data_IF_342315725201
#
_entry.id   IF_342315725201
#
_cell.length_a   1.000
_cell.length_b   1.000
_cell.length_c   1.000
_cell.angle_alpha   90.00
_cell.angle_beta   90.00
_cell.angle_gamma   90.00
#
_symmetry.space_group_name_H-M   'P 1'
#
loop_
_entity.id
_entity.type
_entity.pdbx_description
1 polymer ?
#
# COMPACT_ATOMS: atom_id res chain seq x y z
N UNK A 1 -3.58 39.71 23.28
CA UNK A 1 -2.13 39.44 22.58
C UNK A 1 -1.31 38.52 22.88
N UNK A 2 -1.73 37.19 22.13
CA UNK A 2 -1.26 37.54 20.57
C UNK A 2 0.31 36.38 20.29
N UNK A 3 0.10 35.32 20.18
CA UNK A 3 0.70 33.90 19.50
C UNK A 3 2.59 34.18 19.80
N UNK A 4 3.03 33.60 19.52
CA UNK A 4 3.31 32.44 18.98
C UNK A 4 3.82 30.87 19.30
N UNK A 5 3.15 29.41 19.06
CA UNK A 5 3.50 28.02 18.95
C UNK A 5 4.88 28.08 18.27
N UNK A 6 6.20 27.42 19.08
CA UNK A 6 6.92 26.20 18.16
C UNK A 6 7.30 25.31 18.74
N UNK A 7 6.37 24.49 18.68
CA UNK A 7 6.05 22.74 19.30
C UNK A 7 7.48 22.11 18.77
N UNK A 8 8.62 21.95 19.51
CA UNK A 8 9.65 21.19 18.77
C UNK A 8 8.99 19.50 18.78
N UNK A 9 8.30 19.20 17.65
CA UNK A 9 8.05 17.43 17.91
C UNK A 9 10.06 16.87 17.38
N UNK A 10 10.21 16.52 18.33
CA UNK A 10 11.49 15.53 17.60
C UNK A 10 10.65 14.32 17.74
N UNK A 11 11.00 13.91 16.41
CA UNK A 11 10.19 12.33 15.77
C UNK A 11 11.53 11.30 16.23
N UNK A 12 11.28 10.51 17.06
CA UNK A 12 12.19 9.86 17.20
C UNK A 12 11.81 8.57 16.32
N UNK A 13 12.72 8.16 15.58
CA UNK A 13 12.41 7.22 14.60
C UNK A 13 13.13 5.73 14.92
N UNK A 14 12.41 4.94 15.02
CA UNK A 14 12.94 3.13 14.97
C UNK A 14 12.75 2.28 13.34
N UNK A 15 14.13 1.81 13.00
CA UNK A 15 14.02 0.99 11.90
C UNK A 15 14.09 -0.33 12.47
N UNK A 16 13.44 -1.64 12.36
CA UNK A 16 13.46 -2.94 12.70
C UNK A 16 14.77 -3.59 12.73
N UNK A 17 15.12 -3.54 13.76
CA UNK A 17 16.48 -3.90 14.56
C UNK A 17 17.67 -3.50 14.64
N UNK A 18 17.77 -2.07 14.33
CA UNK A 18 18.45 -1.15 14.10
C UNK A 18 18.32 -0.17 15.68
N UNK A 19 19.23 0.80 15.94
CA UNK A 19 19.20 1.49 17.10
C UNK A 19 18.72 2.82 16.63
N UNK A 20 18.43 3.22 17.60
CA UNK A 20 17.86 4.38 17.78
C UNK A 20 18.25 5.72 17.22
N UNK A 21 18.01 6.30 15.75
CA UNK A 21 18.15 7.43 15.45
C UNK A 21 17.09 8.38 15.83
N UNK A 22 17.75 9.65 16.30
CA UNK A 22 17.51 10.90 16.33
C UNK A 22 18.01 11.59 15.71
N UNK A 23 17.05 12.86 15.43
CA UNK A 23 17.54 13.98 14.58
C UNK A 23 16.44 14.44 13.42
N UNK A 24 16.40 15.65 13.24
CA UNK A 24 15.79 16.54 11.99
C UNK A 24 15.41 15.31 10.71
N UNK A 25 14.42 15.26 10.22
CA UNK A 25 14.32 14.55 8.64
C UNK A 25 15.26 15.11 7.95
N UNK A 26 16.04 16.30 7.88
CA UNK A 26 17.01 16.88 6.97
C UNK A 26 18.29 15.55 7.19
N UNK A 27 18.60 15.90 8.29
CA UNK A 27 19.68 15.19 9.09
C UNK A 27 19.49 13.59 8.90
N UNK A 28 18.84 13.36 8.88
CA UNK A 28 18.25 11.27 8.64
C UNK A 28 18.50 11.33 7.11
N UNK A 29 18.10 12.39 6.03
CA UNK A 29 18.23 12.50 4.59
C UNK A 29 19.65 12.21 4.60
N UNK A 30 20.69 12.92 4.81
CA UNK A 30 21.76 13.46 4.66
C UNK A 30 22.87 12.10 5.21
N UNK A 31 22.46 11.84 6.04
CA UNK A 31 23.34 10.51 6.84
C UNK A 31 22.69 9.07 6.37
N UNK A 32 21.91 9.65 5.42
CA UNK A 32 21.35 7.96 4.18
C UNK A 32 20.41 6.86 5.69
N UNK A 33 20.13 7.49 6.79
CA UNK A 33 19.47 6.46 7.90
C UNK A 33 18.10 6.54 7.11
N UNK A 34 17.29 6.89 6.19
CA UNK A 34 16.19 6.90 5.44
C UNK A 34 16.57 5.64 4.44
N UNK A 35 17.27 5.91 3.91
CA UNK A 35 17.97 4.83 2.38
C UNK A 35 17.84 3.15 3.39
N UNK A 36 19.23 3.45 3.74
CA UNK A 36 19.09 2.17 4.82
C UNK A 36 18.08 1.44 5.93
N UNK A 37 17.44 1.79 5.70
CA UNK A 37 16.29 1.69 7.00
C UNK A 37 14.74 0.60 6.18
N UNK A 38 14.90 1.45 4.59
CA UNK A 38 14.41 0.97 3.64
C UNK A 38 14.74 0.24 2.46
N UNK A 39 15.83 -0.09 2.67
CA UNK A 39 16.25 -1.33 1.69
C UNK A 39 16.38 -2.61 1.61
N UNK A 40 15.64 -3.06 2.87
CA UNK A 40 15.47 -4.25 2.73
C UNK A 40 13.66 -4.21 2.52
N UNK A 41 12.93 -3.17 2.68
CA UNK A 41 11.77 -3.49 2.25
C UNK A 41 11.05 -3.49 0.62
N UNK A 42 12.58 -2.86 -0.23
CA UNK A 42 12.16 -2.91 -1.62
C UNK A 42 12.02 -1.50 -2.10
N UNK A 43 12.36 -0.27 -1.17
CA UNK A 43 11.72 1.17 -1.02
C UNK A 43 13.03 2.05 -1.05
N UNK A 44 13.20 2.49 -2.54
CA UNK A 44 14.41 2.99 -2.05
C UNK A 44 13.69 5.36 -1.87
N UNK A 45 14.72 5.15 -1.69
CA UNK A 45 14.68 6.92 -1.02
C UNK A 45 15.48 7.66 -1.80
N UNK A 46 14.28 8.34 -2.45
CA UNK A 46 15.24 9.53 -3.61
C UNK A 46 15.35 11.01 -2.95
N UNK A 47 16.71 10.96 -2.14
CA UNK A 47 17.49 11.97 -1.47
C UNK A 47 17.14 13.51 -2.03
N UNK A 48 17.47 13.78 -3.42
CA UNK A 48 17.03 14.83 -4.00
C UNK A 48 15.61 15.39 -4.03
N UNK A 49 14.96 14.60 -4.15
CA UNK A 49 13.52 14.60 -4.47
C UNK A 49 12.88 14.24 -2.93
N UNK A 50 13.16 13.97 -1.82
CA UNK A 50 12.73 14.33 -0.66
C UNK A 50 11.68 12.72 -0.84
N UNK A 51 11.40 11.93 -1.37
CA UNK A 51 10.18 10.70 -1.77
C UNK A 51 10.37 9.52 -1.38
N UNK A 52 10.01 8.42 -1.37
CA UNK A 52 10.41 7.01 -1.52
C UNK A 52 9.25 6.58 -2.94
N UNK A 53 10.23 5.84 -3.29
CA UNK A 53 10.40 4.43 -4.52
C UNK A 53 10.08 3.49 -4.14
N UNK A 54 8.76 2.78 -4.07
CA UNK A 54 8.61 1.47 -4.01
C UNK A 54 8.99 0.83 -5.25
N UNK A 55 10.46 -0.32 -5.27
CA UNK A 55 10.04 -0.97 -6.57
C UNK A 55 9.34 -2.73 -6.23
N UNK A 56 8.29 -2.60 -6.41
CA UNK A 56 7.68 -3.97 -6.11
C UNK A 56 7.64 -4.50 -7.35
N UNK A 57 8.17 -5.63 -7.90
CA UNK A 57 7.99 -6.58 -9.12
C UNK A 57 6.55 -6.87 -9.38
N UNK A 58 5.84 -6.51 -10.40
CA UNK A 58 4.61 -6.75 -10.71
C UNK A 58 4.13 -8.50 -10.68
N UNK A 59 3.87 -8.19 -9.99
CA UNK A 59 2.63 -9.66 -9.50
C UNK A 59 1.30 -10.05 -10.14
N UNK A 60 0.71 -9.18 -11.33
CA UNK A 60 -0.18 -9.29 -11.86
C UNK A 60 -1.20 -7.60 -12.00
N UNK A 61 -2.18 -8.74 -13.04
CA UNK A 61 -3.23 -7.44 -13.13
C UNK A 61 -4.33 -7.86 -12.50
N UNK A 62 -4.88 -6.68 -11.84
CA UNK A 62 -6.26 -6.37 -11.27
C UNK A 62 -6.96 -5.73 -11.25
N UNK A 63 -8.13 -6.34 -11.92
CA UNK A 63 -9.71 -5.25 -11.95
C UNK A 63 -10.56 -4.72 -10.92
N UNK A 64 -10.66 -2.89 -11.23
CA UNK A 64 -10.88 -2.52 -9.73
C UNK A 64 -12.13 -2.11 -10.24
N UNK A 65 -13.45 -2.06 -9.34
CA UNK A 65 -14.64 -1.36 -10.12
C UNK A 65 -15.17 -0.76 -8.46
N UNK A 66 -15.44 -0.03 -8.72
CA UNK A 66 -16.18 0.92 -7.40
C UNK A 66 -16.16 2.58 -7.27
N UNK A 67 -16.51 3.29 -6.75
CA UNK A 67 -16.40 4.97 -6.18
C UNK A 67 -16.02 5.18 -5.12
N UNK A 68 -15.59 6.55 -4.80
CA UNK A 68 -15.27 6.93 -3.91
C UNK A 68 -13.97 6.92 -2.79
N UNK A 69 -14.20 7.26 -1.94
CA UNK A 69 -12.45 6.93 -1.12
C UNK A 69 -12.26 5.43 -0.66
N UNK A 70 -13.07 4.60 -0.69
CA UNK A 70 -12.45 3.28 -0.26
C UNK A 70 -11.96 2.63 -1.57
N UNK A 71 -13.12 2.81 -2.81
CA UNK A 71 -12.01 2.91 -3.97
C UNK A 71 -10.73 2.79 -4.52
N UNK A 72 -10.41 4.14 -4.46
CA UNK A 72 -9.07 4.78 -4.28
C UNK A 72 -8.37 4.50 -3.35
N UNK A 73 -8.39 4.12 -1.85
CA UNK A 73 -7.34 3.36 -1.53
C UNK A 73 -7.48 2.11 -1.40
N UNK A 74 -8.00 1.51 -2.35
CA UNK A 74 -8.12 -0.28 -2.58
C UNK A 74 -6.76 0.12 -3.79
N UNK A 75 -7.33 0.96 -4.56
CA UNK A 75 -6.19 0.44 -5.75
C UNK A 75 -4.62 1.36 -5.34
N UNK A 76 -4.70 2.11 -4.17
CA UNK A 76 -3.38 2.41 -4.39
C UNK A 76 -2.65 1.10 -2.95
N UNK A 77 -3.66 0.02 -2.28
CA UNK A 77 -3.14 -0.80 -1.26
C UNK A 77 -2.47 -1.67 -2.76
N UNK A 78 -3.17 -1.92 -3.42
CA UNK A 78 -2.69 -3.09 -4.59
C UNK A 78 -1.58 -2.49 -5.30
N UNK A 79 -1.48 -1.53 -5.58
CA UNK A 79 -0.25 -1.10 -6.08
C UNK A 79 0.95 -0.74 -5.35
N UNK A 80 0.59 -0.95 -3.80
CA UNK A 80 1.82 -1.05 -3.28
C UNK A 80 2.61 -2.45 -3.02
N UNK A 81 1.09 -3.01 -3.22
CA UNK A 81 1.78 -4.65 -2.71
C UNK A 81 2.68 -5.35 -4.59
N UNK A 82 2.61 -4.47 -5.45
CA UNK A 82 3.11 -4.57 -6.66
C UNK A 82 1.89 -4.90 -8.10
N UNK A 83 0.40 -4.67 -7.85
CA UNK A 83 -0.52 -4.87 -8.58
C UNK A 83 -0.57 -3.65 -9.68
N UNK A 84 -0.86 -4.51 -11.28
CA UNK A 84 -1.35 -3.19 -11.78
C UNK A 84 -2.73 -2.95 -11.90
N UNK A 85 -3.32 -2.14 -11.01
CA UNK A 85 -5.01 -1.63 -11.33
C UNK A 85 -5.51 -1.52 -12.80
N UNK A 86 -6.24 -1.62 -13.11
CA UNK A 86 -6.85 -1.63 -14.36
C UNK A 86 -8.32 -1.42 -13.97
N UNK A 87 -8.71 -0.01 -14.51
CA UNK A 87 -9.81 0.82 -14.65
C UNK A 87 -10.73 -0.09 -15.71
N UNK A 88 -12.29 0.31 -15.88
CA UNK A 88 -13.45 0.35 -16.22
C UNK A 88 -12.70 0.60 -18.20
N UNK A 89 -12.05 -0.41 -18.84
CA UNK A 89 -11.92 -0.12 -20.03
C UNK A 89 -11.05 -1.12 -20.77
N UNK A 90 -9.87 -1.82 -20.10
CA UNK A 90 -9.38 -3.22 -20.41
C UNK A 90 -9.89 -4.38 -20.82
N UNK A 91 -8.74 -5.27 -21.31
CA UNK A 91 -9.18 -6.73 -21.06
C UNK A 91 -9.01 -7.09 -19.61
N UNK A 92 -10.46 -8.06 -19.77
CA UNK A 92 -10.93 -8.72 -17.86
C UNK A 92 -9.89 -9.29 -17.60
N UNK A 93 -9.61 -9.07 -16.36
CA UNK A 93 -8.13 -9.89 -15.87
C UNK A 93 -9.02 -10.83 -15.18
N UNK A 94 -8.22 -12.27 -14.76
CA UNK A 94 -8.77 -13.04 -13.87
C UNK A 94 -9.09 -13.02 -12.49
N UNK A 95 -8.71 -11.95 -11.73
CA UNK A 95 -9.02 -11.42 -10.45
C UNK A 95 -10.13 -10.21 -10.86
N UNK A 96 -11.21 -9.97 -9.95
CA UNK A 96 -11.84 -8.40 -10.20
C UNK A 96 -11.90 -8.19 -9.01
N UNK A 97 -12.55 -6.93 -8.36
CA UNK A 97 -12.28 -6.49 -7.13
C UNK A 97 -13.86 -5.25 -7.83
N UNK A 98 -15.10 -5.81 -6.61
CA UNK A 98 -16.22 -5.02 -6.54
C UNK A 98 -16.19 -4.01 -5.31
N UNK A 99 -16.08 -2.83 -4.84
CA UNK A 99 -15.87 -2.12 -3.89
C UNK A 99 -17.28 -1.64 -3.66
N UNK A 100 -18.08 -2.29 -3.11
CA UNK A 100 -19.56 -1.20 -3.16
C UNK A 100 -20.35 -0.92 -1.30
N UNK A 101 -21.09 0.15 -1.06
CA UNK A 101 -21.63 0.53 0.18
C UNK A 101 -22.50 -0.78 0.35
N UNK A 102 -22.65 -0.92 1.92
CA UNK A 102 -23.41 -2.45 2.46
C UNK A 102 -23.98 -1.32 3.93
N UNK A 103 -24.56 -0.70 3.94
CA UNK A 103 -25.92 -0.21 5.06
C UNK A 103 -24.14 0.65 6.10
N UNK A 104 -23.69 1.85 4.72
CA UNK A 104 -23.03 2.75 4.92
C UNK A 104 -20.90 1.87 5.74
N UNK A 105 -21.09 1.29 5.32
CA UNK A 105 -19.86 0.14 4.98
C UNK A 105 -19.26 -0.29 4.18
N UNK A 106 -18.23 0.08 3.70
CA UNK A 106 -17.31 -0.11 2.53
C UNK A 106 -17.00 -2.33 2.47
N UNK A 107 -17.86 -2.61 1.42
CA UNK A 107 -17.70 -4.17 1.39
C UNK A 107 -16.48 -3.87 -0.04
N UNK A 108 -16.04 -5.37 0.28
CA UNK A 108 -15.14 -6.05 -1.20
C UNK A 108 -15.55 -6.88 -1.70
N UNK A 109 -16.08 -7.35 -2.73
CA UNK A 109 -16.26 -8.47 -3.34
C UNK A 109 -14.69 -8.94 -4.01
N UNK A 110 -14.66 -9.89 -4.25
CA UNK A 110 -13.76 -10.33 -4.98
C UNK A 110 -14.01 -11.89 -5.64
N UNK A 111 -13.60 -11.45 -7.02
CA UNK A 111 -14.26 -12.33 -8.30
C UNK A 111 -12.91 -13.36 -8.55
N UNK A 112 -12.86 -14.25 -8.49
CA UNK A 112 -12.01 -15.10 -8.85
C UNK A 112 -12.41 -16.40 -9.72
N UNK A 113 -11.71 -16.36 -10.88
CA UNK A 113 -12.79 -17.46 -11.93
C UNK A 113 -14.38 -17.13 -11.94
N UNK A 114 -14.76 -18.49 -11.31
CA UNK A 114 -16.41 -18.71 -11.34
C UNK A 114 -17.04 -18.05 -9.96
N UNK A 115 -16.37 -18.22 -8.76
CA UNK A 115 -16.38 -17.55 -7.63
C UNK A 115 -16.54 -16.56 -7.10
N UNK A 116 -16.83 -15.81 -6.16
CA UNK A 116 -16.82 -14.40 -5.34
C UNK A 116 -17.23 -14.81 -3.98
N UNK A 117 -16.34 -13.45 -3.53
CA UNK A 117 -16.35 -13.81 -1.78
C UNK A 117 -16.38 -12.21 -1.32
N UNK A 118 -17.36 -12.11 -0.08
CA UNK A 118 -17.36 -10.90 0.11
C UNK A 118 -16.45 -10.68 1.17
N UNK A 119 -15.72 -9.58 1.82
CA UNK A 119 -15.03 -9.06 2.66
C UNK A 119 -15.17 -7.85 3.33
N UNK A 120 -15.54 -7.49 4.49
CA UNK A 120 -15.98 -6.68 5.15
C UNK A 120 -14.80 -5.38 5.32
N UNK A 121 -13.10 -5.63 5.53
CA UNK A 121 -12.54 -4.82 5.19
C UNK A 121 -11.18 -4.88 4.22
N UNK A 122 -10.61 -3.92 3.87
CA UNK A 122 -9.77 -3.73 2.98
C UNK A 122 -8.28 -4.61 3.16
N UNK A 123 -8.15 -5.12 4.27
CA UNK A 123 -7.12 -6.10 5.03
C UNK A 123 -7.32 -7.44 4.57
N UNK A 124 -8.66 -7.59 4.65
CA UNK A 124 -9.08 -8.98 4.73
C UNK A 124 -9.33 -9.44 2.82
N UNK A 125 -9.67 -8.42 2.46
CA UNK A 125 -9.66 -8.06 0.53
C UNK A 125 -8.03 -8.65 0.07
N UNK A 126 -7.24 -7.39 0.82
CA UNK A 126 -5.83 -7.83 0.53
C UNK A 126 -5.44 -9.10 0.81
N UNK A 127 -5.74 -9.67 1.52
CA UNK A 127 -5.45 -11.27 1.88
C UNK A 127 -5.98 -12.34 0.78
N UNK A 128 -7.27 -11.91 0.91
CA UNK A 128 -7.97 -12.77 -0.69
C UNK A 128 -7.24 -12.67 -1.81
N UNK A 129 -7.00 -11.29 -2.37
CA UNK A 129 -5.95 -11.18 -3.56
C UNK A 129 -4.45 -11.92 -3.29
N UNK A 130 -4.09 -11.99 -2.38
CA UNK A 130 -2.70 -12.49 -1.75
C UNK A 130 -2.72 -13.97 -1.86
N UNK A 131 -3.76 -14.56 -1.76
CA UNK A 131 -4.07 -16.00 -1.79
C UNK A 131 -4.51 -16.61 -3.38
N UNK A 132 -4.90 -15.88 -3.96
CA UNK A 132 -4.99 -15.60 -5.79
C UNK A 132 -3.97 -16.06 -6.33
N UNK A 133 -2.77 -15.43 -6.13
CA UNK A 133 -1.62 -15.16 -6.82
C UNK A 133 -0.12 -15.90 -6.12
N UNK A 134 -0.45 -16.59 -4.59
CA UNK A 134 0.53 -17.46 -4.04
C UNK A 134 0.44 -18.68 -5.17
N UNK A 135 1.56 -19.22 -5.79
CA UNK A 135 1.82 -20.55 -5.99
C UNK A 135 1.10 -21.69 -5.12
N UNK A 136 0.05 -22.77 -4.97
CA UNK A 136 -0.03 -23.46 -4.45
C UNK A 136 1.57 -24.22 -3.84
N UNK A 137 2.14 -24.38 -3.03
CA UNK A 137 2.88 -25.19 -2.81
C UNK A 137 3.12 -26.21 -2.51
N UNK A 138 3.72 -26.50 -3.81
CA UNK A 138 3.85 -27.95 -4.13
C UNK A 138 5.06 -28.63 -2.97
N UNK A 139 4.06 -29.48 -1.89
CA UNK A 139 4.64 -30.51 -0.98
C UNK A 139 5.13 -31.96 -1.74
#
# INVERSE_FOLDING_TARGET
SDLAFAGRIGCGWLPPGGPIRAGIAEELVLDGAFQAAFESAGVEFDAHGGHFKVHNPTRGVVDLAGEGLPALWTGRALEREGFIVNGHGGPRSALHIEVHDRSGQPMWRLHHAETWQDFPTLSQAMSGVKACFSPAIAG
#
